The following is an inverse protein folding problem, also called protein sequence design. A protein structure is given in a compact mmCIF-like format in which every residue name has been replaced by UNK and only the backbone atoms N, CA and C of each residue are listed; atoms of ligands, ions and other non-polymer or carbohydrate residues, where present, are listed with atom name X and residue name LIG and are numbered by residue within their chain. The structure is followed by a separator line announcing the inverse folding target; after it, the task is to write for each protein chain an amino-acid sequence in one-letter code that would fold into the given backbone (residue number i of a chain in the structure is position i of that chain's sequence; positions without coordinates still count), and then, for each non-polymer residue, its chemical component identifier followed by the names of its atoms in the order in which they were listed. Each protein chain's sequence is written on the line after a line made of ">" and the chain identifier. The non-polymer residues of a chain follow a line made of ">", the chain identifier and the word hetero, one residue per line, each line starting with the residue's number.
data_IF_053293291077
#
_entry.id   IF_053293291077
#
_cell.length_a   1.000
_cell.length_b   1.000
_cell.length_c   1.000
_cell.angle_alpha   90.00
_cell.angle_beta   90.00
_cell.angle_gamma   90.00
#
_symmetry.space_group_name_H-M   'P 1'
#
loop_
_entity.id
_entity.type
_entity.pdbx_description
1 polymer ?
#
# COMPACT_ATOMS: atom_id res chain seq x y z
N UNK A 1 -10.34 -2.04 -14.24
CA UNK A 1 -10.54 -1.43 -13.38
C UNK A 1 -10.09 -0.46 -13.32
N UNK A 2 -8.41 -0.08 -12.96
CA UNK A 2 -8.24 1.41 -12.73
C UNK A 2 -8.42 1.85 -13.88
N UNK A 3 -8.56 2.28 -14.91
CA UNK A 3 -8.77 2.81 -16.36
C UNK A 3 -10.31 3.14 -16.33
N UNK A 4 -11.20 2.60 -15.87
CA UNK A 4 -12.54 2.70 -15.40
C UNK A 4 -12.47 3.46 -14.35
N UNK A 5 -11.74 3.66 -13.56
CA UNK A 5 -11.75 4.70 -11.64
C UNK A 5 -12.50 3.89 -11.22
N UNK A 6 -12.55 2.20 -11.16
CA UNK A 6 -13.55 1.49 -10.05
C UNK A 6 -12.16 0.86 -8.94
N UNK A 7 -11.76 1.70 -8.50
CA UNK A 7 -10.70 2.07 -7.43
C UNK A 7 -10.87 0.69 -6.31
N UNK A 8 -11.92 0.59 -5.50
CA UNK A 8 -12.23 -0.70 -4.83
C UNK A 8 -11.61 -1.97 -5.23
N UNK A 9 -12.63 -2.35 -6.77
CA UNK A 9 -12.20 -3.68 -7.34
C UNK A 9 -10.67 -3.73 -7.43
N UNK A 10 -10.35 -2.79 -8.23
CA UNK A 10 -8.77 -2.79 -8.61
C UNK A 10 -8.03 -3.00 -7.10
N UNK A 11 -8.27 -2.65 -5.91
CA UNK A 11 -7.84 -2.61 -5.05
C UNK A 11 -7.97 -3.83 -4.41
N UNK A 12 -8.86 -4.15 -4.69
CA UNK A 12 -9.04 -6.11 -4.25
C UNK A 12 -8.52 -7.00 -4.84
N UNK A 13 -8.58 -6.39 -6.21
CA UNK A 13 -7.46 -7.36 -7.27
C UNK A 13 -5.94 -7.00 -7.28
N UNK A 14 -5.68 -6.22 -6.35
CA UNK A 14 -3.95 -6.19 -6.26
C UNK A 14 -3.82 -7.10 -5.05
N UNK A 15 -5.10 -7.00 -4.16
CA UNK A 15 -4.79 -7.52 -2.40
C UNK A 15 -4.54 -9.34 -3.54
N UNK A 16 -5.60 -9.72 -4.14
CA UNK A 16 -5.36 -11.07 -4.59
C UNK A 16 -4.32 -11.24 -5.10
N UNK A 17 -3.68 -10.69 -6.21
CA UNK A 17 -2.62 -10.58 -7.06
C UNK A 17 -1.35 -11.08 -6.18
N UNK A 18 -1.38 -9.95 -5.05
CA UNK A 18 -0.38 -10.40 -4.31
C UNK A 18 -0.85 -11.65 -3.59
N UNK A 19 -1.71 -12.15 -2.85
CA UNK A 19 -1.68 -13.23 -2.65
C UNK A 19 -1.53 -14.13 -3.01
N UNK A 20 -1.66 -14.63 -4.40
CA UNK A 20 -1.42 -15.45 -5.57
C UNK A 20 -0.33 -15.55 -5.79
N UNK A 21 0.71 -15.02 -6.12
CA UNK A 21 2.20 -14.62 -6.68
C UNK A 21 2.80 -14.98 -4.78
N UNK A 22 2.41 -14.46 -3.52
CA UNK A 22 2.91 -14.87 -2.19
C UNK A 22 2.79 -17.03 -2.33
N UNK A 23 1.70 -17.41 -3.14
CA UNK A 23 1.43 -18.97 -2.76
C UNK A 23 0.51 -18.39 -1.41
N UNK A 24 -0.59 -17.29 -1.08
CA UNK A 24 -0.84 -17.15 0.39
C UNK A 24 -2.39 -16.86 -0.19
N UNK A 25 -3.33 -17.25 -0.95
CA UNK A 25 -4.63 -17.39 -0.95
C UNK A 25 -5.36 -17.49 -0.03
N UNK A 26 -4.64 -18.79 1.10
CA UNK A 26 -5.69 -19.37 1.61
C UNK A 26 -5.37 -18.49 2.86
N UNK A 27 -4.21 -18.20 3.51
CA UNK A 27 -4.19 -17.28 4.44
C UNK A 27 -4.62 -15.90 4.19
N UNK A 28 -5.04 -15.27 2.64
CA UNK A 28 -5.43 -14.00 2.95
C UNK A 28 -4.69 -12.40 3.39
N UNK A 29 -3.23 -13.17 4.13
CA UNK A 29 -2.12 -12.10 4.25
C UNK A 29 -0.89 -12.71 3.75
N UNK A 30 -0.23 -11.25 3.82
CA UNK A 30 1.76 -11.88 3.47
C UNK A 30 2.23 -11.47 5.23
N UNK A 31 3.11 -12.44 4.96
CA UNK A 31 4.28 -12.29 5.88
C UNK A 31 5.22 -12.01 5.76
N UNK A 32 6.44 -11.57 6.12
CA UNK A 32 7.63 -11.35 6.36
C UNK A 32 8.25 -12.17 5.11
N UNK A 33 8.41 -13.61 5.30
CA UNK A 33 9.27 -14.55 4.38
C UNK A 33 8.51 -14.56 2.87
N UNK A 34 7.34 -14.27 2.76
CA UNK A 34 6.34 -14.16 1.54
C UNK A 34 7.41 -13.31 0.59
N UNK A 35 7.28 -11.71 1.63
CA UNK A 35 7.51 -10.58 0.82
C UNK A 35 9.45 -10.81 0.89
N UNK A 36 9.67 -11.24 0.95
CA UNK A 36 11.41 -11.32 1.21
C UNK A 36 11.50 -12.21 0.02
N UNK A 37 10.85 -13.13 -1.11
CA UNK A 37 11.09 -13.69 -1.80
C UNK A 37 9.72 -13.12 -3.27
N UNK A 38 9.39 -12.34 -3.17
CA UNK A 38 8.46 -11.96 -3.94
C UNK A 38 8.85 -11.31 -4.87
N UNK A 39 8.06 -11.34 -6.27
CA UNK A 39 8.70 -10.98 -7.64
C UNK A 39 8.88 -9.74 -7.74
N UNK A 40 10.23 -8.95 -7.66
CA UNK A 40 10.07 -7.28 -7.60
C UNK A 40 9.34 -6.99 -9.09
N UNK A 41 9.33 -7.53 -10.42
CA UNK A 41 8.52 -6.75 -11.37
C UNK A 41 7.16 -7.00 -11.38
N UNK A 42 6.34 -7.75 -10.43
CA UNK A 42 5.08 -7.43 -10.28
C UNK A 42 4.45 -6.75 -9.36
N UNK A 43 5.30 -6.26 -8.56
CA UNK A 43 5.19 -5.12 -7.88
C UNK A 43 5.43 -3.81 -8.66
N UNK A 44 6.45 -3.73 -8.96
CA UNK A 44 6.26 -2.70 -10.73
C UNK A 44 5.50 -2.60 -10.92
N UNK A 45 4.88 -3.79 -11.00
CA UNK A 45 3.60 -3.62 -12.84
C UNK A 45 2.63 -2.91 -12.08
N UNK A 46 2.07 -3.59 -10.79
CA UNK A 46 1.24 -2.85 -10.01
C UNK A 46 1.11 -1.55 -9.86
N UNK A 47 2.64 -1.07 -9.54
CA UNK A 47 2.05 0.63 -8.70
C UNK A 47 2.88 1.31 -9.95
N UNK A 48 3.21 1.08 -11.09
CA UNK A 48 3.13 1.65 -12.54
C UNK A 48 1.80 1.93 -12.81
N UNK A 49 0.85 0.58 -12.75
CA UNK A 49 -0.55 0.97 -13.51
C UNK A 49 -1.19 1.55 -12.32
N UNK A 50 -1.17 1.68 -10.71
CA UNK A 50 -2.04 2.69 -10.11
C UNK A 50 -1.22 3.88 -10.29
N UNK A 51 -0.09 4.67 -10.36
CA UNK A 51 0.30 5.89 -11.14
C UNK A 51 -0.06 6.40 -11.98
N UNK A 52 -0.37 5.72 -13.01
CA UNK A 52 -0.87 5.77 -14.54
C UNK A 52 -2.00 6.26 -14.48
N UNK A 53 -3.27 5.07 -14.13
CA UNK A 53 -4.24 5.99 -13.66
C UNK A 53 -4.72 6.89 -13.02
N UNK A 54 -4.38 7.18 -11.63
CA UNK A 54 -4.32 7.70 -10.71
C UNK A 54 -3.60 9.51 -11.17
N UNK A 55 -3.07 8.99 -11.98
CA UNK A 55 -2.33 10.55 -12.44
C UNK A 55 -0.99 10.91 -10.95
N UNK A 56 -0.38 9.51 -10.97
CA UNK A 56 0.70 9.33 -9.98
C UNK A 56 0.07 9.66 -8.75
N UNK A 57 -0.87 10.12 -8.15
CA UNK A 57 -1.69 9.96 -6.91
C UNK A 57 -1.39 8.93 -6.07
N UNK A 58 -1.93 7.49 -6.51
CA UNK A 58 -1.75 6.75 -5.72
C UNK A 58 -0.74 5.63 -6.64
N UNK A 59 -0.13 4.44 -5.67
CA UNK A 59 0.93 3.86 -5.91
C UNK A 59 1.72 3.65 -4.64
N UNK A 60 2.40 2.24 -4.95
CA UNK A 60 3.17 1.96 -3.91
C UNK A 60 4.55 2.85 -3.59
N UNK A 61 5.16 3.68 -4.83
CA UNK A 61 5.95 4.63 -4.94
C UNK A 61 5.74 5.56 -3.97
N UNK A 62 4.37 6.29 -4.09
CA UNK A 62 3.99 7.50 -3.91
C UNK A 62 3.42 7.26 -1.99
N UNK A 63 3.16 6.16 -1.74
CA UNK A 63 3.32 5.65 -0.36
C UNK A 63 4.59 5.57 -0.06
N UNK A 64 5.69 5.29 -0.61
CA UNK A 64 7.35 4.76 -0.04
C UNK A 64 7.47 6.71 0.19
N UNK A 65 7.36 7.20 -0.70
CA UNK A 65 7.65 8.97 -0.36
C UNK A 65 7.02 9.37 0.61
N UNK A 66 6.05 9.39 0.68
CA UNK A 66 5.21 9.85 1.77
C UNK A 66 5.52 9.22 3.61
N UNK A 67 5.80 7.82 2.90
CA UNK A 67 6.58 7.46 4.43
C UNK A 67 7.25 8.25 4.75
N UNK A 68 8.47 8.06 3.66
CA UNK A 68 9.91 8.91 4.63
C UNK A 68 9.39 10.53 4.77
N UNK A 69 8.97 11.18 4.09
CA UNK A 69 8.40 12.45 4.21
C UNK A 69 7.81 12.48 5.58
N UNK A 70 7.43 11.92 6.02
CA UNK A 70 6.65 11.82 7.86
C UNK A 70 8.39 11.59 8.53
N UNK A 71 8.95 10.61 7.91
CA UNK A 71 10.00 10.94 9.17
C UNK A 71 10.33 9.29 9.49
N UNK A 72 9.46 8.78 9.26
CA UNK A 72 9.95 7.24 8.99
C UNK A 72 11.13 6.91 8.46
N UNK A 73 11.86 6.11 9.54
CA UNK A 73 12.97 5.03 8.74
C UNK A 73 12.86 3.32 8.38
N UNK A 74 13.68 3.03 7.23
CA UNK A 74 13.28 1.74 7.09
C UNK A 74 13.85 0.73 7.74
N UNK A 75 14.38 0.93 8.46
CA UNK A 75 15.46 -0.17 9.19
C UNK A 75 14.78 -0.26 11.12
N UNK A 76 14.03 0.79 11.25
CA UNK A 76 13.50 0.83 12.29
C UNK A 76 11.82 1.20 12.24
N UNK A 77 11.05 0.44 12.60
CA UNK A 77 9.00 1.02 12.57
C UNK A 77 9.39 2.52 14.15
N UNK A 78 8.91 3.27 13.96
CA UNK A 78 8.52 3.63 14.67
C UNK A 78 7.01 4.26 14.82
N UNK A 79 6.27 3.76 15.48
CA UNK A 79 4.52 4.01 15.76
C UNK A 79 3.84 5.71 15.79
N UNK A 80 5.10 6.42 16.14
CA UNK A 80 4.60 7.82 16.03
C UNK A 80 4.85 8.16 14.56
N UNK A 81 5.93 8.23 13.99
CA UNK A 81 5.88 8.74 12.19
C UNK A 81 5.29 8.15 11.68
N UNK A 82 4.71 6.18 12.30
CA UNK A 82 3.86 5.60 11.38
C UNK A 82 2.16 6.27 11.43
N UNK A 83 2.00 6.46 12.66
CA UNK A 83 0.85 6.85 13.21
C UNK A 83 0.46 8.72 11.81
N UNK A 84 1.44 9.27 11.97
CA UNK A 84 1.49 10.34 11.05
C UNK A 84 1.77 10.22 9.82
N UNK A 85 2.07 9.00 8.90
CA UNK A 85 2.59 8.31 7.57
C UNK A 85 0.57 8.10 7.47
N UNK A 86 0.03 7.45 8.68
CA UNK A 86 -1.46 6.80 8.15
C UNK A 86 -2.66 8.00 8.12
N UNK A 87 -2.14 9.20 8.74
CA UNK A 87 -2.96 10.23 8.83
C UNK A 87 -2.57 10.75 7.58
N UNK A 88 -1.41 10.68 6.87
CA UNK A 88 -1.19 11.59 5.54
C UNK A 88 -1.85 11.06 4.54
N UNK A 89 -1.64 9.58 4.41
CA UNK A 89 -2.44 8.70 3.34
C UNK A 89 -3.85 8.45 3.75
N UNK A 90 -4.43 9.17 4.63
CA UNK A 90 -5.78 9.21 5.18
C UNK A 90 -6.45 7.96 5.81
N UNK A 91 -5.55 6.90 5.98
CA UNK A 91 -5.77 5.78 6.70
C UNK A 91 -6.02 5.81 8.37
N UNK A 92 -5.53 7.03 8.46
CA UNK A 92 -5.59 7.15 9.72
C UNK A 92 -6.56 8.43 10.60
N UNK A 93 -7.29 8.50 11.33
CA UNK A 93 -8.37 9.95 11.39
C UNK A 93 -8.74 10.05 12.87
N UNK A 94 -8.52 10.92 13.64
CA UNK A 94 -9.22 11.28 15.12
C UNK A 94 -8.18 10.01 16.08
N UNK A 95 -7.37 9.77 15.63
CA UNK A 95 -6.34 9.03 16.43
C UNK A 95 -6.84 7.23 16.33
N UNK A 96 -7.53 6.90 15.42
CA UNK A 96 -7.95 5.81 15.07
C UNK A 96 -7.71 5.31 13.53
N UNK A 97 -7.38 4.00 13.45
CA UNK A 97 -6.88 3.56 12.48
C UNK A 97 -8.37 2.79 11.32
N UNK A 98 -8.55 3.30 10.39
CA UNK A 98 -9.86 3.15 9.49
C UNK A 98 -10.00 1.39 9.17
N UNK A 99 -10.92 1.20 9.06
CA UNK A 99 -11.51 -0.13 8.40
C UNK A 99 -11.47 0.03 7.06
N UNK A 100 -11.48 -0.95 6.50
CA UNK A 100 -11.53 -1.39 4.98
C UNK A 100 -13.05 -0.57 4.17
N UNK A 101 -13.77 -1.12 5.28
CA UNK A 101 -15.11 -0.45 5.01
C UNK A 101 -15.61 0.75 5.27
N UNK A 102 -14.68 1.56 5.70
CA UNK A 102 -14.46 2.97 6.25
C UNK A 102 -13.35 4.00 5.42
N UNK A 103 -13.29 3.17 4.39
CA UNK A 103 -11.91 3.96 3.36
C UNK A 103 -13.05 5.13 1.79
N UNK A 104 -12.59 6.02 1.83
CA UNK A 104 -13.16 6.60 0.46
C UNK A 104 -12.43 5.89 -0.72
N UNK A 105 -12.97 5.60 -1.40
CA UNK A 105 -12.25 4.57 -2.91
C UNK A 105 -12.30 6.07 -4.32
N UNK A 106 -12.07 7.20 -3.57
CA UNK A 106 -11.96 8.22 -4.42
C UNK A 106 -10.92 8.52 -5.30
N UNK A 107 -10.65 9.39 -6.50
CA UNK A 107 -9.75 10.42 -6.65
C UNK A 107 -9.43 11.60 -5.81
N UNK A 108 -10.36 11.90 -4.95
CA UNK A 108 -10.61 13.10 -3.85
C UNK A 108 -9.88 12.56 -2.74
N UNK A 109 -9.44 11.43 -2.40
CA UNK A 109 -8.93 10.58 -1.58
C UNK A 109 -7.06 11.22 -1.23
N UNK A 110 -6.96 11.49 -0.37
CA UNK A 110 -5.26 11.84 0.01
C UNK A 110 -3.87 11.17 -1.05
N UNK A 111 -3.50 11.41 -1.42
CA UNK A 111 -2.13 11.22 -1.79
C UNK A 111 -1.94 9.78 -1.38
N UNK A 112 -0.84 8.94 -1.78
CA UNK A 112 -0.80 7.38 -1.63
C UNK A 112 -2.43 6.87 -0.69
N UNK A 113 -3.19 7.11 -0.65
CA UNK A 113 -4.55 6.40 0.10
C UNK A 113 -4.27 5.11 -0.94
N UNK A 114 -4.17 4.65 -2.04
CA UNK A 114 -4.57 3.36 -2.44
C UNK A 114 -3.33 3.26 -3.03
N UNK A 115 -2.84 1.66 -3.53
CA UNK A 115 -3.62 0.68 -2.83
C UNK A 115 -3.38 0.36 -1.13
N UNK A 116 -4.83 -0.04 -0.40
CA UNK A 116 -4.90 -0.04 0.99
C UNK A 116 -4.27 -1.38 1.38
N UNK A 117 -2.64 -0.88 2.49
CA UNK A 117 -2.24 -2.01 2.64
C UNK A 117 -2.96 -3.03 4.01
N UNK A 118 -3.50 -2.29 5.12
CA UNK A 118 -4.01 -2.78 6.08
C UNK A 118 -4.68 -4.07 6.08
N UNK A 119 -5.43 -4.38 4.66
CA UNK A 119 -6.55 -5.69 5.01
C UNK A 119 -5.96 -6.82 4.99
N UNK A 120 -4.29 -7.18 5.17
CA UNK A 120 -3.81 -8.32 5.07
C UNK A 120 -2.26 -8.18 4.52
N UNK A 121 -1.86 -6.86 4.86
CA UNK A 121 -0.51 -6.36 4.39
C UNK A 121 0.28 -5.65 6.20
N UNK A 122 0.93 -6.36 7.04
CA UNK A 122 1.57 -5.63 8.02
C UNK A 122 2.22 -4.92 7.54
N UNK A 123 2.97 -3.96 9.04
CA UNK A 123 3.55 -2.83 8.51
C UNK A 123 4.92 -2.96 8.32
N UNK A 124 5.45 -4.12 8.31
CA UNK A 124 6.08 -4.46 7.41
C UNK A 124 6.57 -4.90 5.69
N UNK A 125 5.04 -4.83 4.99
CA UNK A 125 5.47 -4.76 4.02
C UNK A 125 5.16 -3.00 3.10
N UNK A 126 5.33 -2.09 3.61
CA UNK A 126 5.57 -0.78 3.39
C UNK A 126 7.14 -0.37 3.71
N UNK A 127 7.40 -1.19 4.82
CA UNK A 127 8.65 -1.08 5.06
C UNK A 127 9.94 -2.24 4.24
N UNK A 128 8.97 -3.04 3.64
CA UNK A 128 9.85 -4.13 2.97
C UNK A 128 9.72 -3.34 1.37
N UNK A 129 8.82 -2.74 0.87
CA UNK A 129 8.45 -2.08 -0.18
C UNK A 129 9.48 -0.72 -0.37
N UNK A 130 9.96 0.22 1.05
CA UNK A 130 10.77 0.84 1.11
C UNK A 130 12.35 0.15 0.93
N UNK A 131 13.01 -0.54 0.80
CA UNK A 131 13.96 -1.31 1.09
C UNK A 131 14.16 -1.93 -0.97
N UNK A 132 12.76 -1.97 -1.69
CA UNK A 132 13.30 -2.61 -3.14
C UNK A 132 13.67 -0.52 -3.89
N UNK A 133 14.75 -0.93 -4.23
CA UNK A 133 15.91 0.70 -5.08
C UNK A 133 15.14 0.82 -5.81
N UNK A 134 14.50 -0.31 -6.68
CA UNK A 134 13.63 0.31 -8.10
C UNK A 134 12.24 0.50 -7.99
N UNK A 135 11.98 1.30 -6.62
CA UNK A 135 10.78 1.71 -6.65
C UNK A 135 10.68 2.97 -6.17
#
# INVERSE_FOLDING_TARGET
>A
MLQNKKWKEADLETKYIMLKFAGRIDQGWLDKSSLENFPTKVILQIDQLWRQYSDERFGFATQKRIYLETGNKLEQINWETYNHFGEKVGWREGGMWKNYFDLEFSLNSPEGHLPFCCAGFNVCFIAHLALLKDL
#
